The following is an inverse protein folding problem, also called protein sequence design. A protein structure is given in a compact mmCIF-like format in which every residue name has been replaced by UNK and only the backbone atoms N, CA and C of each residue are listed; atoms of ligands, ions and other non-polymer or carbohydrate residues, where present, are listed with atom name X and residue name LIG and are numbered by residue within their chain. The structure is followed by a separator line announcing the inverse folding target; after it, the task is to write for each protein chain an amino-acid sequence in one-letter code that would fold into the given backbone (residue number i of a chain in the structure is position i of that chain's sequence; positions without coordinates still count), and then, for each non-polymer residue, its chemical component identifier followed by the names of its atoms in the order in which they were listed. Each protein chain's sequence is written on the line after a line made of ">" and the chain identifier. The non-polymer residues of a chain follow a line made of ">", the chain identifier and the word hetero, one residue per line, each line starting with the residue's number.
data_IF_537586703661
#
_entry.id   IF_537586703661
#
_cell.length_a   1.000
_cell.length_b   1.000
_cell.length_c   1.000
_cell.angle_alpha   90.00
_cell.angle_beta   90.00
_cell.angle_gamma   90.00
#
_symmetry.space_group_name_H-M   'P 1'
#
loop_
_entity.id
_entity.type
_entity.pdbx_description
1 polymer ?
#
# COMPACT_ATOMS: atom_id res chain seq x y z
N UNK A 1 8.96 -13.55 29.56
CA UNK A 1 7.95 -14.44 30.10
C UNK A 1 7.03 -12.94 30.12
N UNK A 2 5.69 -14.08 29.77
CA UNK A 2 4.95 -12.80 29.38
C UNK A 2 4.39 -11.56 30.42
N UNK A 3 3.98 -10.65 29.46
CA UNK A 3 3.78 -9.59 30.23
C UNK A 3 2.20 -8.94 29.81
N UNK A 4 1.33 -8.44 30.62
CA UNK A 4 -0.23 -8.13 30.53
C UNK A 4 -0.39 -6.82 30.03
N UNK A 5 -0.78 -6.82 28.65
CA UNK A 5 -0.39 -5.67 27.54
C UNK A 5 -1.66 -4.98 27.74
N UNK A 6 -2.71 -5.58 28.54
CA UNK A 6 -4.21 -5.12 28.83
C UNK A 6 -4.14 -3.57 29.42
N UNK A 7 -2.96 -3.68 30.26
CA UNK A 7 -2.96 -2.73 31.83
C UNK A 7 -2.30 -1.56 31.29
N UNK A 8 -1.21 -1.98 30.10
CA UNK A 8 -0.57 -0.56 29.34
C UNK A 8 -1.18 0.69 29.28
N UNK A 9 -2.55 0.66 28.18
CA UNK A 9 -3.05 1.57 28.08
C UNK A 9 -3.40 2.64 29.28
N UNK A 10 -3.88 1.96 30.57
CA UNK A 10 -4.41 2.85 31.58
C UNK A 10 -3.03 3.55 32.19
N UNK A 11 -2.14 2.60 32.23
CA UNK A 11 -0.47 3.06 32.97
C UNK A 11 -0.31 4.33 32.11
N UNK A 12 -0.35 3.89 30.72
CA UNK A 12 0.10 5.45 29.54
C UNK A 12 -0.99 7.04 30.05
N UNK A 13 -2.21 6.17 29.95
CA UNK A 13 -2.76 7.77 30.53
C UNK A 13 -3.36 8.01 31.87
N UNK A 14 -2.32 7.66 32.62
CA UNK A 14 -1.95 8.22 34.25
C UNK A 14 -0.66 9.20 33.83
N UNK A 15 0.20 8.85 33.28
CA UNK A 15 1.49 8.94 33.41
C UNK A 15 1.75 10.23 31.76
N UNK A 16 1.12 9.82 31.19
CA UNK A 16 1.31 10.51 29.61
C UNK A 16 1.89 11.94 29.90
N UNK A 17 3.13 12.10 28.93
CA UNK A 17 3.58 13.00 28.95
C UNK A 17 4.92 13.32 30.06
N UNK A 18 5.24 12.17 30.89
CA UNK A 18 6.11 12.30 31.89
C UNK A 18 7.25 11.53 31.34
N UNK A 19 8.46 13.09 31.60
CA UNK A 19 10.12 12.35 31.60
C UNK A 19 11.06 11.53 32.50
N UNK A 20 11.10 10.55 32.15
CA UNK A 20 11.59 9.39 32.74
C UNK A 20 13.74 9.35 32.07
N UNK A 21 14.12 9.70 33.14
CA UNK A 21 15.19 9.85 32.63
C UNK A 21 16.33 8.73 32.33
N UNK A 22 17.07 8.79 31.59
CA UNK A 22 17.40 7.09 31.48
C UNK A 22 18.64 6.93 31.95
N UNK A 23 19.28 6.43 32.57
CA UNK A 23 20.45 5.88 33.14
C UNK A 23 21.78 5.60 32.36
N UNK A 24 21.37 5.27 30.65
CA UNK A 24 22.63 5.28 29.87
C UNK A 24 21.56 5.41 28.49
N UNK A 25 21.38 6.46 27.82
CA UNK A 25 22.82 7.33 27.84
C UNK A 25 22.12 8.15 28.52
N UNK A 26 22.77 9.17 29.42
CA UNK A 26 22.10 9.79 30.64
C UNK A 26 21.80 11.39 30.45
N UNK A 27 21.39 11.81 28.95
CA UNK A 27 20.88 13.10 28.76
C UNK A 27 19.37 13.13 27.71
N UNK A 28 19.19 11.63 27.93
CA UNK A 28 18.14 11.30 27.18
C UNK A 28 17.19 10.82 28.39
N UNK A 29 15.70 11.30 28.02
CA UNK A 29 14.14 10.86 28.58
C UNK A 29 13.51 10.16 27.76
N UNK A 30 13.10 9.05 28.42
CA UNK A 30 11.75 8.11 27.95
C UNK A 30 10.41 9.39 28.37
N UNK A 31 10.24 9.98 26.91
CA UNK A 31 8.60 10.69 27.59
C UNK A 31 7.64 9.71 27.04
N UNK A 32 6.33 9.02 28.51
CA UNK A 32 5.97 8.17 28.43
C UNK A 32 4.98 8.54 27.25
N UNK A 33 4.61 8.19 26.71
CA UNK A 33 3.08 8.36 25.45
C UNK A 33 2.60 7.02 25.18
N UNK A 34 1.59 7.48 24.42
CA UNK A 34 0.82 6.31 23.38
C UNK A 34 1.04 6.57 21.81
N UNK A 35 0.88 5.67 20.82
CA UNK A 35 1.65 5.90 19.52
C UNK A 35 0.88 7.37 19.30
N UNK A 36 -0.46 7.58 19.66
CA UNK A 36 -0.77 9.15 19.21
C UNK A 36 0.04 10.22 19.58
N UNK A 37 0.75 10.46 20.46
CA UNK A 37 1.61 11.06 20.99
C UNK A 37 3.48 11.28 20.36
N UNK A 38 2.73 10.26 19.03
CA UNK A 38 4.04 10.12 18.30
C UNK A 38 4.32 10.82 16.95
N UNK A 39 5.66 10.50 16.41
CA UNK A 39 5.70 11.11 15.09
C UNK A 39 4.51 10.01 14.06
N UNK A 40 4.11 8.71 14.64
CA UNK A 40 3.16 7.76 14.25
C UNK A 40 1.56 7.88 14.37
N UNK A 41 1.38 8.99 14.81
CA UNK A 41 -0.03 9.18 15.65
C UNK A 41 -1.31 9.10 14.21
N UNK A 42 -2.16 8.43 14.56
CA UNK A 42 -2.79 7.92 13.09
C UNK A 42 -2.47 6.83 12.39
N UNK A 43 -1.41 6.02 12.49
CA UNK A 43 -1.08 5.42 11.74
C UNK A 43 -0.76 4.16 12.43
N UNK A 44 -2.56 3.58 11.96
CA UNK A 44 -2.75 2.20 12.70
C UNK A 44 -1.79 1.35 11.65
N UNK A 45 -1.48 1.42 10.85
CA UNK A 45 -0.82 -0.05 9.92
C UNK A 45 1.15 -0.17 10.57
N UNK A 46 1.37 0.99 10.57
CA UNK A 46 2.73 1.04 11.06
C UNK A 46 2.68 -0.03 12.27
N UNK A 47 2.18 0.18 13.47
CA UNK A 47 1.61 -0.42 14.46
C UNK A 47 1.71 -1.96 14.15
N UNK A 48 0.62 -2.08 13.35
CA UNK A 48 0.59 -3.50 12.88
C UNK A 48 1.75 -4.49 12.02
N UNK A 49 2.55 -3.41 11.43
CA UNK A 49 3.95 -3.87 10.94
C UNK A 49 4.75 -4.25 12.22
N UNK A 50 5.37 -3.48 12.75
CA UNK A 50 6.07 -4.00 14.31
C UNK A 50 5.88 -4.88 14.82
N UNK A 51 4.23 -5.40 15.01
CA UNK A 51 3.93 -6.65 15.20
C UNK A 51 3.97 -8.42 14.22
N UNK A 52 4.05 -7.79 13.07
CA UNK A 52 4.15 -9.09 11.86
C UNK A 52 5.37 -9.10 11.38
N UNK A 53 6.16 -7.77 11.37
CA UNK A 53 6.81 -8.17 9.80
C UNK A 53 8.31 -8.25 10.38
N UNK A 54 8.66 -8.13 11.71
CA UNK A 54 9.50 -7.88 12.21
C UNK A 54 10.95 -9.00 12.68
N UNK A 55 9.60 -9.53 13.51
CA UNK A 55 10.49 -11.07 14.21
C UNK A 55 9.66 -12.53 13.45
N UNK A 56 10.70 -13.09 13.92
CA UNK A 56 9.77 -14.78 13.42
C UNK A 56 8.49 -14.98 13.25
N UNK A 57 7.94 -14.72 14.75
CA UNK A 57 6.47 -14.78 14.83
C UNK A 57 6.17 -13.55 15.08
N UNK A 58 4.74 -13.07 15.13
CA UNK A 58 3.69 -12.39 15.34
C UNK A 58 4.13 -11.84 16.78
N UNK A 59 4.02 -10.68 17.31
CA UNK A 59 3.93 -10.59 18.82
C UNK A 59 3.19 -8.94 19.10
N UNK A 60 2.17 -9.18 19.66
CA UNK A 60 1.59 -8.09 20.30
C UNK A 60 2.30 -7.10 21.20
N UNK A 61 2.39 -5.89 20.92
CA UNK A 61 3.68 -4.60 21.47
C UNK A 61 2.61 -3.70 21.17
N UNK A 62 2.97 -2.77 22.17
CA UNK A 62 2.59 -0.90 22.53
C UNK A 62 3.83 -0.53 22.72
N UNK A 63 3.13 0.68 22.38
CA UNK A 63 4.14 2.01 22.20
C UNK A 63 3.98 2.22 23.48
N UNK A 64 4.96 2.36 24.46
CA UNK A 64 5.13 2.72 25.54
C UNK A 64 6.21 4.38 25.83
N UNK A 65 6.48 4.49 24.93
CA UNK A 65 7.41 6.05 24.94
C UNK A 65 8.09 6.51 23.59
N UNK A 66 8.21 7.79 23.81
CA UNK A 66 9.39 8.28 22.71
C UNK A 66 10.85 8.55 23.70
N UNK A 67 11.57 8.67 22.46
CA UNK A 67 12.92 9.48 23.06
C UNK A 67 12.84 10.64 22.03
N UNK A 68 12.79 12.13 22.19
CA UNK A 68 12.83 12.84 21.38
C UNK A 68 14.18 13.74 21.09
N UNK A 69 14.44 13.92 19.95
CA UNK A 69 15.63 14.99 19.55
C UNK A 69 16.90 13.66 19.55
N UNK A 70 16.77 12.68 19.22
CA UNK A 70 17.87 11.34 19.67
C UNK A 70 18.37 11.75 18.33
N UNK A 71 20.16 11.29 18.16
CA UNK A 71 20.77 11.46 17.00
C UNK A 71 20.40 9.91 15.93
N UNK A 72 19.92 9.52 15.37
CA UNK A 72 19.23 8.70 14.97
C UNK A 72 18.89 9.18 13.75
N UNK A 73 18.40 7.96 12.58
CA UNK A 73 17.70 8.25 11.11
C UNK A 73 15.63 8.09 11.50
N UNK A 74 15.71 7.73 12.56
CA UNK A 74 14.32 8.08 12.88
C UNK A 74 13.54 9.07 12.19
N UNK A 75 12.43 8.68 11.76
CA UNK A 75 11.82 10.34 11.46
C UNK A 75 11.31 10.98 12.48
N UNK A 76 11.60 12.48 12.10
CA UNK A 76 11.72 13.36 12.80
C UNK A 76 12.37 13.59 14.60
N UNK A 77 13.66 12.47 14.44
CA UNK A 77 14.55 12.47 15.66
C UNK A 77 14.31 11.50 16.82
N UNK A 78 12.43 11.02 16.35
CA UNK A 78 11.94 10.54 17.67
C UNK A 78 11.70 8.75 17.69
N UNK A 79 12.79 8.68 18.23
CA UNK A 79 12.89 7.22 18.94
C UNK A 79 12.09 6.53 19.43
N UNK A 80 10.71 5.93 18.94
CA UNK A 80 9.66 5.37 19.31
C UNK A 80 9.96 3.73 20.29
N UNK A 81 9.63 3.48 21.17
CA UNK A 81 9.79 2.89 22.28
C UNK A 81 8.43 1.94 22.31
N UNK A 82 8.94 0.24 21.84
CA UNK A 82 7.90 -0.83 22.08
C UNK A 82 7.64 -1.53 23.39
N UNK A 83 7.07 -2.03 24.23
CA UNK A 83 7.07 -3.04 24.97
C UNK A 83 6.33 -4.33 24.13
N UNK A 84 7.23 -5.68 24.35
CA UNK A 84 6.41 -6.72 23.60
C UNK A 84 5.92 -7.59 24.46
N UNK A 85 5.34 -8.17 24.27
CA UNK A 85 4.76 -9.59 25.00
C UNK A 85 5.43 -10.11 25.85
N UNK A 86 6.47 -10.54 25.37
CA UNK A 86 7.66 -11.21 25.68
C UNK A 86 8.17 -10.87 26.98
N UNK A 87 7.93 -9.57 26.91
CA UNK A 87 8.60 -8.57 28.35
C UNK A 87 9.94 -7.57 27.53
N UNK A 88 10.43 -7.89 26.58
CA UNK A 88 11.18 -7.09 25.65
C UNK A 88 10.81 -5.46 25.53
N UNK A 89 11.89 -4.92 25.09
CA UNK A 89 11.82 -3.05 25.09
C UNK A 89 12.30 -3.36 23.52
N UNK A 90 11.61 -2.78 22.65
CA UNK A 90 12.22 -2.43 21.24
C UNK A 90 12.11 -1.17 20.56
N UNK A 91 13.34 -0.48 20.20
CA UNK A 91 13.16 0.99 19.42
C UNK A 91 12.98 0.57 18.20
N UNK A 92 12.22 1.68 17.40
CA UNK A 92 12.27 1.45 16.04
C UNK A 92 12.80 2.53 15.68
N UNK A 93 13.64 2.24 14.35
CA UNK A 93 14.57 3.85 13.78
C UNK A 93 14.32 2.93 12.14
N UNK A 94 13.83 3.89 11.25
CA UNK A 94 13.76 3.63 9.83
C UNK A 94 13.69 2.22 9.42
N UNK A 95 12.91 1.55 9.29
CA UNK A 95 12.66 -0.09 9.24
C UNK A 95 13.56 -1.14 9.44
N UNK A 96 13.94 -0.74 11.05
CA UNK A 96 14.76 -1.48 11.85
C UNK A 96 14.12 -1.69 13.20
N UNK A 97 14.10 -2.68 13.87
CA UNK A 97 13.66 -2.86 15.06
C UNK A 97 14.72 -3.02 16.07
N UNK A 98 15.29 -2.01 16.87
CA UNK A 98 16.28 -2.75 18.31
C UNK A 98 15.78 -3.01 19.08
N UNK A 99 16.10 -4.46 19.62
CA UNK A 99 16.24 -5.17 20.74
C UNK A 99 16.99 -3.89 22.12
N UNK A 100 16.57 -3.08 22.57
CA UNK A 100 17.15 -1.97 23.86
C UNK A 100 17.13 -2.41 24.95
N UNK A 101 16.24 -3.16 25.45
CA UNK A 101 16.20 -3.52 26.67
C UNK A 101 15.37 -5.03 26.79
N UNK A 102 15.92 -6.08 27.86
CA UNK A 102 14.91 -7.43 27.88
C UNK A 102 13.37 -6.90 29.28
N UNK A 103 13.77 -5.84 29.64
CA UNK A 103 12.38 -5.46 30.58
C UNK A 103 12.62 -3.83 30.58
N UNK A 104 11.31 -3.74 31.54
CA UNK A 104 11.01 -2.02 31.57
C UNK A 104 11.99 -1.77 32.94
N UNK A 105 12.28 -2.85 34.14
CA UNK A 105 13.06 -3.03 34.85
C UNK A 105 14.88 -2.37 34.29
N UNK A 106 14.97 -3.35 33.44
CA UNK A 106 16.77 -3.05 32.77
C UNK A 106 16.61 -1.70 31.95
N UNK A 107 15.92 -1.09 31.28
CA UNK A 107 15.40 -0.10 30.46
C UNK A 107 15.71 1.19 31.74
N UNK A 108 15.13 1.16 32.31
CA UNK A 108 15.26 2.19 33.66
C UNK A 108 16.17 2.15 34.75
N UNK A 109 16.67 0.71 35.30
CA UNK A 109 18.11 0.95 36.16
C UNK A 109 19.08 0.50 35.43
N UNK A 110 19.92 0.25 34.69
CA UNK A 110 20.62 0.30 33.29
C UNK A 110 20.59 0.82 32.48
N UNK A 111 19.61 1.16 31.50
CA UNK A 111 19.52 2.08 30.81
C UNK A 111 19.00 1.32 29.26
N UNK A 112 19.24 1.88 28.09
CA UNK A 112 19.28 1.37 27.10
C UNK A 112 20.03 0.88 26.28
N UNK A 113 20.67 0.04 25.49
CA UNK A 113 21.46 -0.10 24.50
C UNK A 113 21.18 0.41 23.21
N UNK A 114 21.80 1.54 22.62
CA UNK A 114 21.54 1.52 21.18
C UNK A 114 22.49 2.01 20.34
N UNK A 115 23.17 1.06 19.23
CA UNK A 115 22.69 0.20 18.23
C UNK A 115 22.21 -0.85 19.14
N UNK A 116 20.99 -1.42 19.15
CA UNK A 116 20.26 -2.45 19.79
C UNK A 116 21.19 -3.80 20.06
N UNK A 117 20.65 -4.43 21.10
CA UNK A 117 21.40 -5.93 21.44
C UNK A 117 21.61 -6.91 20.12
N UNK A 118 20.38 -6.91 19.80
CA UNK A 118 19.84 -7.39 18.59
C UNK A 118 18.85 -6.45 17.68
N UNK A 119 19.25 -6.53 16.17
CA UNK A 119 18.47 -5.99 15.04
C UNK A 119 17.84 -6.47 13.98
N UNK A 120 16.66 -6.22 13.79
CA UNK A 120 15.55 -7.14 12.98
C UNK A 120 15.39 -5.93 11.64
N UNK A 121 15.59 -6.12 10.81
CA UNK A 121 15.14 -5.39 9.88
C UNK A 121 13.95 -6.20 8.96
N UNK A 122 12.81 -5.08 8.25
CA UNK A 122 11.76 -5.52 7.78
C UNK A 122 11.53 -6.68 7.42
N UNK A 123 11.01 -7.88 7.04
CA UNK A 123 10.77 -8.75 6.10
C UNK A 123 12.23 -9.19 6.44
N UNK A 124 13.41 -9.55 6.91
CA UNK A 124 13.98 -10.09 6.90
C UNK A 124 14.24 -11.82 7.70
N UNK A 125 12.46 -11.69 8.61
CA UNK A 125 12.49 -13.06 9.44
C UNK A 125 11.83 -13.59 8.35
N UNK A 126 11.45 -13.07 6.77
CA UNK A 126 10.88 -14.12 5.96
C UNK A 126 11.55 -14.63 4.72
N UNK A 127 12.77 -14.29 4.60
CA UNK A 127 13.88 -14.26 3.85
C UNK A 127 14.01 -15.97 4.36
N UNK A 128 13.77 -16.97 2.85
CA UNK A 128 13.73 -18.38 2.83
C UNK A 128 15.36 -18.71 2.46
N UNK A 129 15.85 -19.59 2.84
CA UNK A 129 16.89 -20.55 2.13
C UNK A 129 16.67 -20.97 0.82
N UNK A 130 17.65 -21.05 -0.07
CA UNK A 130 17.09 -21.67 -1.06
C UNK A 130 16.45 -23.08 -1.21
N UNK A 131 17.47 -23.93 0.18
CA UNK A 131 16.62 -25.43 0.54
C UNK A 131 15.13 -25.20 1.27
N UNK A 132 14.96 -24.57 1.96
CA UNK A 132 14.15 -24.36 2.50
C UNK A 132 12.40 -24.00 1.30
N UNK A 133 13.29 -22.85 0.17
CA UNK A 133 12.63 -22.69 -0.50
C UNK A 133 11.86 -23.81 -1.98
N UNK A 134 12.55 -24.36 -2.37
CA UNK A 134 12.69 -25.90 -3.12
C UNK A 134 11.79 -26.72 -2.14
N UNK A 135 12.08 -26.76 -0.85
CA UNK A 135 10.81 -27.57 0.30
C UNK A 135 9.55 -26.88 -0.12
N UNK A 136 9.45 -25.95 -0.07
CA UNK A 136 8.10 -25.21 -0.15
C UNK A 136 7.17 -25.29 -1.21
N UNK A 137 8.02 -25.08 -2.58
CA UNK A 137 7.61 -25.25 -3.74
C UNK A 137 7.35 -26.40 -3.89
N UNK A 138 8.45 -27.80 -3.32
CA UNK A 138 7.55 -28.67 -3.71
C UNK A 138 6.14 -29.81 -3.17
N UNK A 139 6.16 -28.79 -1.84
CA UNK A 139 5.24 -28.99 -1.08
C UNK A 139 3.39 -29.68 -2.10
N UNK A 140 2.46 -30.27 -1.47
CA UNK A 140 1.25 -30.48 -1.69
C UNK A 140 0.46 -29.01 -2.14
N UNK A 141 0.21 -28.33 -1.03
CA UNK A 141 -0.23 -27.31 -0.97
C UNK A 141 0.12 -26.41 -2.03
N UNK A 142 1.75 -26.14 -2.65
CA UNK A 142 2.01 -24.99 -3.26
C UNK A 142 1.64 -26.03 -4.88
N UNK A 143 1.74 -27.18 -4.75
CA UNK A 143 1.75 -27.92 -6.25
C UNK A 143 -0.39 -27.35 -6.29
N UNK A 144 -1.49 -27.95 -5.42
CA UNK A 144 -2.59 -27.80 -5.43
C UNK A 144 -2.97 -26.38 -5.79
N UNK A 145 -2.26 -25.55 -5.32
CA UNK A 145 -2.79 -23.97 -5.55
C UNK A 145 -2.46 -23.83 -7.23
N UNK A 146 -0.96 -24.56 -7.76
CA UNK A 146 -0.60 -24.02 -9.12
C UNK A 146 -1.20 -25.01 -10.00
N UNK A 147 -2.07 -26.18 -10.07
CA UNK A 147 -2.97 -26.83 -10.51
C UNK A 147 -4.21 -26.22 -10.62
N UNK A 148 -4.50 -25.92 -9.56
CA UNK A 148 -6.33 -25.09 -9.48
C UNK A 148 -5.77 -24.08 -10.56
N UNK A 149 -4.75 -22.86 -10.17
CA UNK A 149 -4.50 -21.74 -11.27
C UNK A 149 -4.63 -21.98 -12.47
N UNK A 150 -3.86 -23.19 -12.82
CA UNK A 150 -3.67 -23.82 -14.44
C UNK A 150 -4.90 -23.94 -14.47
N UNK A 151 -5.70 -24.95 -14.04
CA UNK A 151 -7.47 -24.87 -14.69
C UNK A 151 -8.04 -24.02 -14.73
N UNK A 152 -8.31 -23.24 -13.89
CA UNK A 152 -8.63 -21.91 -13.87
C UNK A 152 -7.74 -20.79 -15.15
N UNK A 153 -6.96 -20.76 -15.39
CA UNK A 153 -6.63 -20.48 -16.74
C UNK A 153 -7.32 -20.97 -17.99
N UNK A 154 -6.97 -22.01 -17.92
CA UNK A 154 -7.63 -22.85 -19.32
C UNK A 154 -9.01 -23.06 -19.45
N UNK A 155 -9.60 -22.77 -18.60
CA UNK A 155 -11.13 -22.60 -18.18
C UNK A 155 -11.59 -20.31 -18.92
N UNK A 156 -10.95 -20.10 -18.42
CA UNK A 156 -10.64 -19.10 -18.76
C UNK A 156 -10.33 -18.51 -20.66
N UNK A 157 -9.55 -19.23 -21.10
CA UNK A 157 -9.36 -19.19 -22.12
C UNK A 157 -9.97 -20.12 -22.62
N UNK A 158 -11.04 -21.20 -22.71
CA UNK A 158 -12.17 -21.25 -23.31
C UNK A 158 -13.30 -20.57 -23.14
N UNK A 159 -13.34 -19.94 -22.28
CA UNK A 159 -14.28 -18.51 -22.34
C UNK A 159 -14.31 -18.03 -23.36
N UNK A 160 -13.24 -17.07 -23.05
CA UNK A 160 -13.06 -16.20 -24.47
C UNK A 160 -12.93 -16.74 -26.17
N UNK A 161 -12.51 -17.70 -25.99
CA UNK A 161 -12.52 -18.49 -27.54
C UNK A 161 -13.96 -18.69 -27.63
N UNK A 162 -15.02 -19.06 -27.05
CA UNK A 162 -16.58 -19.29 -27.10
C UNK A 162 -17.12 -18.03 -27.53
N UNK A 163 -16.86 -17.30 -26.15
CA UNK A 163 -17.23 -15.35 -26.70
C UNK A 163 -16.90 -14.83 -27.82
N UNK A 164 -15.61 -15.02 -28.54
CA UNK A 164 -15.13 -14.95 -29.97
C UNK A 164 -15.84 -15.50 -30.60
N UNK A 165 -15.77 -16.51 -30.82
CA UNK A 165 -17.12 -17.17 -31.54
C UNK A 165 -18.54 -17.36 -32.20
N UNK A 166 -19.32 -16.53 -30.70
CA UNK A 166 -20.56 -16.43 -30.53
C UNK A 166 -20.63 -14.71 -31.39
N UNK A 167 -19.91 -14.18 -31.05
CA UNK A 167 -19.53 -12.59 -31.60
C UNK A 167 -19.21 -12.70 -33.52
N UNK A 168 -18.54 -13.86 -33.53
CA UNK A 168 -18.21 -14.23 -35.40
C UNK A 168 -19.61 -14.30 -35.61
N UNK A 169 -20.50 -15.45 -34.91
CA UNK A 169 -21.34 -16.00 -35.45
C UNK A 169 -22.17 -14.69 -35.62
N UNK A 170 -22.95 -14.16 -34.37
CA UNK A 170 -23.73 -12.98 -34.63
C UNK A 170 -23.51 -11.76 -35.50
N UNK A 171 -22.26 -11.32 -35.91
CA UNK A 171 -22.15 -10.81 -36.53
C UNK A 171 -22.19 -11.55 -38.24
N UNK A 172 -22.03 -12.68 -38.62
CA UNK A 172 -22.17 -13.30 -39.21
C UNK A 172 -23.80 -13.36 -39.67
N UNK A 173 -24.57 -13.91 -39.27
CA UNK A 173 -26.04 -14.08 -39.13
C UNK A 173 -26.93 -12.17 -39.76
N UNK A 174 -25.97 -11.20 -38.62
CA UNK A 174 -26.11 -9.51 -38.86
C UNK A 174 -26.16 -9.56 -40.63
N UNK A 175 -24.85 -9.80 -41.52
CA UNK A 175 -24.79 -9.56 -42.82
C UNK A 175 -25.72 -10.56 -43.62
N UNK A 176 -25.79 -11.41 -42.91
CA UNK A 176 -26.66 -12.14 -44.22
C UNK A 176 -28.22 -11.95 -43.89
N UNK A 177 -29.06 -11.27 -43.02
CA UNK A 177 -30.67 -10.76 -42.77
C UNK A 177 -30.00 -9.41 -43.86
N UNK A 178 -28.92 -8.97 -43.61
CA UNK A 178 -28.84 -7.48 -44.46
C UNK A 178 -29.02 -7.64 -45.70
N UNK A 179 -28.07 -9.22 -46.42
CA UNK A 179 -28.26 -9.15 -47.90
C UNK A 179 -29.46 -9.64 -48.30
N UNK A 180 -30.38 -10.47 -47.36
CA UNK A 180 -31.67 -10.74 -48.16
C UNK A 180 -32.46 -9.87 -47.86
N UNK A 181 -32.29 -8.75 -47.40
CA UNK A 181 -32.97 -7.33 -47.68
C UNK A 181 -32.87 -6.21 -48.54
N UNK A 182 -31.30 -6.99 -49.34
CA UNK A 182 -30.47 -6.27 -50.20
C UNK A 182 -31.48 -6.73 -52.18
N UNK A 183 -31.95 -8.02 -51.27
CA UNK A 183 -32.60 -8.79 -53.18
C UNK A 183 -33.97 -8.06 -53.08
N UNK A 184 -34.55 -7.40 -52.22
CA UNK A 184 -35.74 -6.74 -52.60
C UNK A 184 -35.80 -5.57 -52.65
N UNK A 185 -34.96 -4.71 -52.27
CA UNK A 185 -34.55 -3.46 -52.53
C UNK A 185 -33.65 -2.77 -53.60
N UNK A 186 -32.56 -3.73 -54.14
CA UNK A 186 -32.59 -3.60 -55.61
C UNK A 186 -32.97 -3.57 -56.67
N UNK A 187 -34.23 -3.10 -56.67
CA UNK A 187 -34.94 -2.71 -58.38
C UNK A 187 -35.34 -1.31 -57.20
N UNK A 188 -35.04 -0.32 -56.50
CA UNK A 188 -35.21 0.77 -56.49
C UNK A 188 -34.51 1.45 -55.25
N UNK A 189 -32.93 2.12 -55.33
CA UNK A 189 -32.26 3.08 -55.19
C UNK A 189 -30.59 3.42 -55.91
N UNK A 190 -30.59 4.66 -55.91
CA UNK A 190 -29.13 4.79 -56.51
C UNK A 190 -27.98 4.45 -56.15
N UNK A 191 -27.09 4.88 -57.13
CA UNK A 191 -25.36 4.61 -56.71
C UNK A 191 -24.26 5.75 -55.71
N UNK A 192 -25.23 6.26 -54.92
CA UNK A 192 -24.56 6.83 -53.44
C UNK A 192 -23.53 6.41 -52.69
N UNK A 193 -23.93 5.00 -52.39
CA UNK A 193 -23.79 4.41 -50.82
C UNK A 193 -21.95 3.71 -51.36
N UNK A 194 -21.59 3.44 -52.40
CA UNK A 194 -20.09 2.65 -52.61
C UNK A 194 -19.19 4.22 -51.63
N UNK A 195 -19.38 5.26 -51.04
CA UNK A 195 -17.77 6.20 -50.56
C UNK A 195 -17.38 5.53 -48.94
N UNK A 196 -18.42 4.77 -47.94
CA UNK A 196 -18.54 4.85 -46.77
C UNK A 196 -17.01 3.63 -46.34
N UNK A 197 -17.17 2.28 -47.40
CA UNK A 197 -16.25 1.43 -47.04
C UNK A 197 -14.54 1.37 -46.96
N UNK A 198 -14.72 2.75 -48.36
CA UNK A 198 -13.04 2.73 -48.90
C UNK A 198 -12.18 3.57 -47.60
N UNK A 199 -12.81 4.26 -46.81
CA UNK A 199 -12.57 5.11 -45.75
C UNK A 199 -11.36 4.42 -44.92
N UNK A 200 -12.04 3.02 -44.18
CA UNK A 200 -11.79 2.61 -43.07
C UNK A 200 -10.62 1.62 -43.26
N UNK A 201 -10.11 1.22 -44.21
CA UNK A 201 -8.92 0.21 -44.81
C UNK A 201 -7.86 1.08 -45.57
N UNK A 202 -7.83 2.51 -45.13
CA UNK A 202 -6.50 3.36 -45.72
C UNK A 202 -5.59 3.79 -44.88
N UNK A 203 -5.97 3.49 -43.65
CA UNK A 203 -5.52 3.84 -41.90
C UNK A 203 -5.66 2.66 -40.87
N UNK A 204 -4.86 1.56 -40.70
CA UNK A 204 -4.55 0.81 -39.47
C UNK A 204 -3.68 1.33 -38.82
N UNK A 205 -3.85 1.48 -37.63
CA UNK A 205 -3.40 1.79 -36.27
C UNK A 205 -2.55 1.39 -36.06
N UNK A 206 -1.02 1.99 -35.66
CA UNK A 206 -0.03 0.94 -35.66
C UNK A 206 -0.16 0.64 -34.02
N UNK A 207 -0.06 -0.82 -34.60
CA UNK A 207 0.39 -1.96 -33.37
C UNK A 207 1.72 -1.39 -32.77
N UNK A 208 2.15 -1.27 -32.03
CA UNK A 208 3.66 -0.62 -30.87
C UNK A 208 3.70 -2.19 -30.42
N UNK A 209 5.01 -3.14 -30.74
CA UNK A 209 5.30 -4.49 -30.01
C UNK A 209 5.52 -3.78 -28.69
N UNK A 210 5.51 -4.47 -27.54
CA UNK A 210 6.02 -4.29 -25.98
C UNK A 210 7.55 -4.55 -25.59
N UNK A 211 8.40 -5.26 -26.64
CA UNK A 211 9.41 -4.83 -26.72
C UNK A 211 10.26 -4.19 -26.86
N UNK A 212 10.52 -2.87 -26.64
CA UNK A 212 10.91 -1.30 -26.42
C UNK A 212 10.49 -0.58 -25.85
N UNK A 213 9.68 -0.63 -24.76
CA UNK A 213 9.65 0.49 -23.66
C UNK A 213 11.04 0.46 -22.71
N UNK A 214 12.35 1.07 -23.50
CA UNK A 214 13.30 0.93 -22.42
C UNK A 214 12.70 2.49 -21.20
N UNK A 215 12.86 2.51 -20.02
CA UNK A 215 12.21 3.67 -18.36
C UNK A 215 12.72 4.80 -18.87
N UNK A 216 11.60 4.88 -18.79
CA UNK A 216 11.96 6.98 -19.00
C UNK A 216 11.57 7.21 -17.61
N UNK A 217 12.09 7.76 -16.19
CA UNK A 217 11.88 8.42 -15.47
C UNK A 217 11.04 9.03 -15.24
N UNK A 218 9.70 8.58 -14.41
CA UNK A 218 9.07 9.86 -13.80
C UNK A 218 9.50 11.38 -13.81
N UNK A 219 9.14 12.06 -14.80
CA UNK A 219 9.19 13.81 -14.30
C UNK A 219 7.59 14.24 -13.92
N UNK A 220 7.99 15.13 -12.80
CA UNK A 220 6.82 15.63 -11.76
C UNK A 220 5.63 16.29 -12.55
N UNK A 221 4.77 16.05 -11.97
CA UNK A 221 3.33 17.01 -12.18
C UNK A 221 3.40 18.11 -11.62
N UNK A 222 3.40 18.58 -12.39
CA UNK A 222 2.63 20.66 -12.10
C UNK A 222 1.09 20.68 -12.32
N UNK A 223 -0.06 21.02 -11.15
CA UNK A 223 -1.07 21.39 -12.02
C UNK A 223 -1.44 22.41 -13.43
N UNK A 224 -1.81 22.52 -13.95
CA UNK A 224 -2.39 23.05 -15.09
C UNK A 224 -3.72 24.05 -14.75
N UNK A 225 -3.41 25.06 -15.15
CA UNK A 225 -4.20 26.45 -14.67
C UNK A 225 -5.48 25.94 -15.36
N UNK A 226 -6.31 25.73 -15.21
CA UNK A 226 -7.99 26.44 -16.17
C UNK A 226 -8.30 27.54 -15.80
N UNK A 227 -7.91 28.42 -16.37
CA UNK A 227 -9.07 29.61 -16.77
C UNK A 227 -10.32 29.32 -17.59
N UNK A 228 -11.50 29.27 -16.73
CA UNK A 228 -12.81 29.33 -17.65
C UNK A 228 -13.39 30.81 -17.57
N UNK A 229 -13.46 31.34 -18.93
CA UNK A 229 -13.75 33.04 -19.12
C UNK A 229 -15.22 32.01 -19.68
N UNK A 230 -16.92 32.48 -18.90
CA UNK A 230 -17.94 32.59 -19.25
C UNK A 230 -18.72 33.11 -18.35
N UNK A 231 -19.12 34.26 -18.72
CA UNK A 231 -20.33 35.10 -17.60
C UNK A 231 -21.51 34.60 -17.73
N UNK A 232 -22.29 34.20 -16.10
CA UNK A 232 -23.40 34.98 -15.88
C UNK A 232 -23.61 35.72 -14.79
N UNK A 233 -24.03 36.51 -14.68
CA UNK A 233 -24.61 37.15 -13.88
C UNK A 233 -25.65 37.33 -12.61
N UNK A 234 -25.39 36.84 -11.34
CA UNK A 234 -26.22 36.84 -10.68
C UNK A 234 -25.72 37.71 -9.51
N UNK A 235 -26.12 38.75 -8.90
CA UNK A 235 -26.38 40.02 -7.80
C UNK A 235 -27.27 39.37 -6.55
N UNK A 236 -26.52 39.38 -6.12
CA UNK A 236 -27.51 38.74 -4.51
C UNK A 236 -26.16 39.95 -3.13
N UNK A 237 -26.83 40.95 -2.87
CA UNK A 237 -26.50 41.74 -1.79
C UNK A 237 -26.06 40.83 -0.30
N UNK A 238 -25.46 41.92 0.97
CA UNK A 238 -25.35 41.67 2.24
C UNK A 238 -24.46 40.52 2.82
N UNK A 239 -23.42 40.62 3.56
CA UNK A 239 -22.66 42.43 4.22
C UNK A 239 -21.70 42.07 5.26
N UNK A 240 -20.22 42.68 5.04
CA UNK A 240 -19.45 42.78 5.32
C UNK A 240 -19.66 43.80 6.90
N UNK A 241 -19.69 43.36 8.32
CA UNK A 241 -19.45 43.77 9.53
C UNK A 241 -18.42 43.23 10.73
N UNK A 242 -17.14 43.36 10.18
CA UNK A 242 -15.94 43.19 10.88
C UNK A 242 -15.61 43.92 11.78
N UNK A 243 -15.72 43.90 13.23
CA UNK A 243 -15.31 45.18 13.78
C UNK A 243 -13.88 44.38 14.54
N UNK A 244 -13.09 45.48 15.08
CA UNK A 244 -11.72 45.65 15.44
C UNK A 244 -11.89 44.93 16.92
N UNK A 245 -10.88 44.49 17.25
CA UNK A 245 -9.93 44.40 17.85
C UNK A 245 -8.29 43.94 18.23
#
# INVERSE_FOLDING_TARGET
>A
GFVDLAKIPNILKRHCGALIPLVKPKSYCVRVCGQEDTVYAGNEDELEAWKDFYLPERMEMKVIGAIDDFPCEAFGLQLVLLLCEDGNIYAYEDEVLHLVARSLKELFSSGMTFPGIETFQLGECFEYTEEEYNKIMKSSEVKEVKEEHRKFRESLDLELLQALTDFKEQMKAELTTASDIQTEEEKIRPKEALMCWDVVHQNPMPVVPWKQQGVVPYQHWSPLHYTNTSSSKCNCSVGVQGCEN
#
